data_IF_734568515040
#
_entry.id   IF_734568515040
#
_cell.length_a   1.000
_cell.length_b   1.000
_cell.length_c   1.000
_cell.angle_alpha   90.00
_cell.angle_beta   90.00
_cell.angle_gamma   90.00
#
_symmetry.space_group_name_H-M   'P 1'
#
loop_
_entity.id
_entity.type
_entity.pdbx_description
1 polymer ?
#
# COMPACT_ATOMS: atom_id res chain seq x y z
N UNK A 1 -1.69 1.37 13.68
CA UNK A 1 -3.29 0.77 12.71
C UNK A 1 -2.61 -1.42 12.56
N UNK A 2 -3.53 -2.02 12.43
CA UNK A 2 -2.97 -3.12 12.14
C UNK A 2 -3.21 -2.52 10.29
N UNK A 3 -2.56 -3.90 9.88
CA UNK A 3 -2.64 -3.82 8.12
C UNK A 3 -3.76 -4.41 7.75
N UNK A 4 -4.58 -3.48 6.82
CA UNK A 4 -5.73 -3.95 6.62
C UNK A 4 -5.87 -4.86 5.31
N UNK A 5 -6.74 -5.64 4.68
CA UNK A 5 -7.04 -6.18 3.79
C UNK A 5 -8.33 -5.70 3.49
N UNK A 6 -8.21 -5.32 1.33
CA UNK A 6 -9.49 -5.45 0.98
C UNK A 6 -10.59 -6.41 0.92
N UNK A 7 -11.56 -6.14 1.35
CA UNK A 7 -13.01 -6.92 1.35
C UNK A 7 -13.19 -7.20 2.46
N UNK A 8 -12.16 -7.28 3.26
CA UNK A 8 -12.15 -7.99 4.64
C UNK A 8 -12.39 -6.54 5.50
N UNK A 9 -11.25 -6.07 5.38
CA UNK A 9 -11.50 -4.74 6.05
C UNK A 9 -11.94 -3.20 5.85
N UNK A 10 -12.90 -3.56 4.58
CA UNK A 10 -13.57 -2.63 3.94
C UNK A 10 -14.14 -1.34 4.65
N UNK A 11 -15.20 -1.66 5.66
CA UNK A 11 -15.36 -0.69 6.64
C UNK A 11 -14.27 -0.09 7.18
N UNK A 12 -13.41 -0.44 7.77
CA UNK A 12 -11.87 0.39 8.71
C UNK A 12 -11.12 1.24 7.60
N UNK A 13 -10.95 0.42 6.06
CA UNK A 13 -10.34 1.07 4.81
C UNK A 13 -11.07 2.40 4.76
N UNK A 14 -12.25 2.38 4.34
CA UNK A 14 -13.33 3.61 4.18
C UNK A 14 -13.32 4.68 5.01
N UNK A 15 -13.42 3.88 6.82
CA UNK A 15 -13.44 5.05 7.55
C UNK A 15 -11.93 5.59 7.61
N UNK A 16 -10.84 5.00 7.57
CA UNK A 16 -9.27 5.43 7.58
C UNK A 16 -8.65 6.50 6.34
N UNK A 17 -9.71 5.66 5.17
CA UNK A 17 -9.09 6.70 4.58
C UNK A 17 -10.31 7.95 3.94
N UNK A 18 -11.06 8.20 4.23
CA UNK A 18 -11.46 9.57 4.25
C UNK A 18 -11.34 10.48 4.61
N UNK A 19 -10.20 10.42 5.27
CA UNK A 19 -9.31 12.11 5.49
C UNK A 19 -8.73 12.21 3.99
N UNK A 20 -8.44 12.80 3.55
CA UNK A 20 -7.15 13.01 2.50
C UNK A 20 -5.75 13.16 2.30
N UNK A 21 -5.81 13.89 4.05
CA UNK A 21 -4.55 14.09 4.37
C UNK A 21 -3.34 12.83 4.73
N UNK A 22 -4.13 11.28 4.90
CA UNK A 22 -4.19 10.33 5.81
C UNK A 22 -3.04 9.44 4.97
N UNK A 23 -1.74 9.25 5.32
CA UNK A 23 -1.13 8.56 3.63
C UNK A 23 -1.55 7.01 3.56
N UNK A 24 -1.05 6.22 2.18
CA UNK A 24 -1.79 5.04 2.19
C UNK A 24 -0.68 4.39 1.66
N UNK A 25 -0.21 2.91 2.52
CA UNK A 25 0.87 2.12 1.66
C UNK A 25 0.35 0.91 1.63
N UNK A 26 0.16 0.83 0.46
CA UNK A 26 -0.33 -0.35 -0.17
C UNK A 26 0.97 -1.19 -0.69
N UNK A 27 0.65 -2.79 -0.40
CA UNK A 27 1.49 -3.69 -1.16
C UNK A 27 1.13 -4.53 -1.71
N UNK A 28 1.36 -5.07 -2.95
CA UNK A 28 0.70 -5.58 -4.37
C UNK A 28 1.79 -6.99 -4.14
N UNK A 29 0.89 -7.94 -3.89
CA UNK A 29 1.78 -9.34 -3.37
C UNK A 29 0.67 -10.28 -4.15
N UNK A 30 0.66 -11.42 -4.07
CA UNK A 30 0.41 -12.73 -4.82
C UNK A 30 0.66 -13.61 -3.55
N UNK A 31 -0.53 -14.49 -3.35
CA UNK A 31 -0.72 -15.57 -2.04
C UNK A 31 0.98 -16.57 -2.38
N UNK A 32 0.78 -17.23 -3.58
CA UNK A 32 1.97 -17.93 -3.94
C UNK A 32 3.40 -17.24 -3.81
N UNK A 33 3.87 -16.17 -3.60
CA UNK A 33 5.45 -15.51 -3.56
C UNK A 33 5.66 -15.73 -2.41
N UNK A 34 6.65 -16.30 -2.19
CA UNK A 34 7.55 -16.50 -0.81
C UNK A 34 8.42 -15.84 -0.05
N UNK A 35 8.52 -14.62 -0.97
CA UNK A 35 8.58 -12.71 -0.90
C UNK A 35 8.13 -12.51 -0.34
N UNK A 36 6.68 -12.62 -0.51
CA UNK A 36 5.52 -11.66 0.49
C UNK A 36 5.29 -12.49 1.27
N UNK A 37 5.52 -13.55 1.73
CA UNK A 37 4.73 -14.12 3.15
C UNK A 37 6.12 -13.80 4.10
N UNK A 38 7.16 -13.57 3.61
CA UNK A 38 8.28 -13.09 4.90
C UNK A 38 8.01 -11.84 5.15
N UNK A 39 7.37 -10.94 4.33
CA UNK A 39 7.43 -9.60 4.18
C UNK A 39 6.12 -8.86 5.25
N UNK A 40 5.05 -9.63 4.84
CA UNK A 40 4.14 -9.70 5.84
C UNK A 40 3.56 -9.11 7.04
N UNK A 41 4.76 -10.00 7.98
CA UNK A 41 4.52 -10.17 9.28
C UNK A 41 5.59 -8.73 9.76
N UNK A 42 6.26 -8.16 8.68
CA UNK A 42 7.37 -7.23 8.49
C UNK A 42 6.37 -5.73 8.73
N UNK A 43 5.61 -5.88 7.63
CA UNK A 43 4.84 -4.82 7.42
C UNK A 43 3.93 -4.47 8.34
N UNK A 44 2.75 -5.48 8.89
CA UNK A 44 2.31 -5.55 10.04
C UNK A 44 2.52 -4.72 11.09
N UNK A 45 3.71 -5.24 11.42
CA UNK A 45 4.28 -4.60 12.38
C UNK A 45 5.20 -3.39 12.48
N UNK A 46 5.33 -2.99 11.13
CA UNK A 46 5.24 -1.20 10.94
C UNK A 46 4.12 -0.69 10.94
N UNK A 47 2.92 -1.24 10.01
CA UNK A 47 1.54 -0.42 10.67
C UNK A 47 1.08 -0.38 12.04
N UNK A 48 1.34 -1.19 13.01
CA UNK A 48 1.23 -0.78 14.32
C UNK A 48 2.47 0.05 14.57
N UNK A 49 3.44 0.13 14.25
CA UNK A 49 4.79 1.34 14.99
C UNK A 49 4.22 2.91 13.98
N UNK A 50 3.28 3.03 13.14
CA UNK A 50 2.84 3.61 12.35
C UNK A 50 1.33 4.01 12.24
N UNK A 51 0.36 4.47 13.15
CA UNK A 51 -0.62 4.50 13.56
C UNK A 51 -1.74 5.93 12.66
N UNK A 52 -0.76 6.54 12.40
CA UNK A 52 -1.28 7.63 11.56
C UNK A 52 -0.95 7.63 9.98
N UNK A 53 -0.57 6.46 9.71
CA UNK A 53 -0.49 5.68 7.96
C UNK A 53 -1.71 4.48 8.41
N UNK A 54 -2.02 4.51 7.23
CA UNK A 54 -3.05 3.30 6.31
C UNK A 54 -2.03 2.13 5.97
N UNK A 55 -2.05 0.70 5.69
CA UNK A 55 -1.13 0.11 5.62
C UNK A 55 -2.22 -0.85 5.14
N UNK A 56 -2.00 -1.40 3.79
CA UNK A 56 -2.80 -2.09 3.26
C UNK A 56 -2.05 -3.35 2.59
N UNK A 57 -2.62 -4.82 2.56
CA UNK A 57 -2.42 -5.82 2.08
C UNK A 57 -2.90 -5.92 0.62
N UNK A 58 -3.31 -6.19 -0.13
CA UNK A 58 -3.12 -6.12 -1.40
C UNK A 58 -2.73 -7.99 -2.25
N UNK A 59 -3.59 -8.63 -2.22
CA UNK A 59 -3.91 -9.98 -2.88
C UNK A 59 -4.23 -9.65 -3.98
N UNK A 60 -3.10 -9.66 -5.50
CA UNK A 60 -3.88 -9.42 -6.64
C UNK A 60 -4.82 -10.48 -7.16
N UNK A 61 -4.44 -11.68 -6.81
CA UNK A 61 -5.20 -12.91 -7.64
C UNK A 61 -6.71 -12.41 -7.00
N UNK A 62 -6.89 -12.18 -5.49
CA UNK A 62 -8.42 -11.52 -5.13
C UNK A 62 -8.87 -9.95 -5.51
N UNK A 63 -7.51 -9.48 -6.00
CA UNK A 63 -8.10 -7.80 -5.95
C UNK A 63 -7.69 -7.23 -7.58
N UNK A 64 -7.89 -8.12 -8.40
CA UNK A 64 -7.11 -7.50 -9.64
C UNK A 64 -7.75 -5.85 -10.68
N UNK A 65 -8.51 -5.78 -9.92
CA UNK A 65 -9.06 -4.53 -10.41
C UNK A 65 -8.33 -3.44 -9.56
N UNK A 66 -7.57 -3.49 -8.80
CA UNK A 66 -6.60 -2.28 -7.99
C UNK A 66 -5.02 -2.30 -8.68
N UNK A 67 -5.01 -3.00 -10.15
CA UNK A 67 -3.87 -2.91 -10.26
C UNK A 67 -4.32 -2.03 -12.37
N UNK A 68 -5.64 -2.45 -12.07
CA UNK A 68 -5.93 -1.83 -13.68
C UNK A 68 -5.59 -2.42 -15.09
N UNK A 69 -5.05 -1.14 -15.33
CA UNK A 69 -3.80 -1.39 -16.72
C UNK A 69 -2.38 -1.77 -16.46
N UNK A 70 -2.00 -1.96 -15.33
CA UNK A 70 -0.42 -1.68 -14.32
C UNK A 70 -0.36 -3.05 -14.58
N UNK A 71 1.28 -3.71 -14.88
CA UNK A 71 1.91 -4.94 -14.61
C UNK A 71 2.34 -5.30 -13.91
N UNK A 72 2.51 -5.83 -12.92
CA UNK A 72 3.02 -6.07 -11.65
C UNK A 72 3.70 -7.38 -11.72
N UNK A 73 4.65 -7.31 -12.18
CA UNK A 73 5.59 -8.46 -12.46
C UNK A 73 6.51 -9.08 -11.50
N UNK A 74 6.72 -7.95 -10.51
CA UNK A 74 7.37 -7.81 -8.88
C UNK A 74 6.60 -8.05 -8.36
N UNK A 75 7.17 -9.36 -6.99
CA UNK A 75 6.46 -9.02 -5.61
C UNK A 75 7.68 -9.13 -4.62
N UNK A 76 7.30 -8.27 -3.61
CA UNK A 76 6.38 -7.46 -3.57
C UNK A 76 6.30 -6.07 -3.60
N UNK A 77 5.29 -5.39 -4.44
CA UNK A 77 5.43 -4.18 -4.87
C UNK A 77 4.41 -3.20 -4.37
N UNK A 78 5.21 -1.97 -3.81
CA UNK A 78 4.71 -0.79 -2.70
C UNK A 78 4.40 0.12 -3.36
N UNK A 79 3.11 0.66 -3.05
CA UNK A 79 3.05 1.89 -3.17
C UNK A 79 2.67 3.05 -2.40
N UNK A 80 3.09 4.15 -2.19
CA UNK A 80 3.34 5.37 -1.17
C UNK A 80 1.92 6.47 -1.96
N UNK A 81 1.31 6.77 -1.22
CA UNK A 81 0.62 7.76 -1.24
C UNK A 81 -0.14 8.95 -0.39
N UNK A 82 0.07 9.88 -0.48
CA UNK A 82 -0.66 11.43 0.44
C UNK A 82 -0.70 12.29 -0.40
N UNK A 83 -2.29 12.80 0.26
CA UNK A 83 -3.04 13.86 -0.53
C UNK A 83 -3.40 13.75 -2.11
N UNK A 84 -3.76 12.12 -2.23
CA UNK A 84 -4.25 12.03 -3.92
C UNK A 84 -2.59 12.15 -4.67
N UNK A 85 -1.86 12.19 -4.00
CA UNK A 85 -0.74 11.88 -5.35
C UNK A 85 0.45 10.48 -4.88
N UNK A 86 0.75 9.93 -6.00
CA UNK A 86 1.53 8.98 -5.80
C UNK A 86 3.11 9.20 -5.61
N UNK A 87 3.63 8.89 -4.17
CA UNK A 87 5.11 9.44 -3.60
C UNK A 87 6.36 8.52 -4.10
N UNK A 88 5.52 7.23 -3.92
CA UNK A 88 6.75 6.14 -4.46
C UNK A 88 5.62 5.11 -5.04
N UNK A 89 6.33 4.66 -5.91
CA UNK A 89 5.80 2.84 -6.78
C UNK A 89 6.66 2.01 -7.26
N UNK A 90 6.80 0.88 -6.59
CA UNK A 90 8.18 0.09 -6.74
C UNK A 90 8.13 -0.84 -6.36
N UNK A 91 9.08 -2.48 -6.13
CA UNK A 91 9.30 -3.22 -6.04
C UNK A 91 10.03 -3.07 -5.06
N UNK A 92 10.33 -3.72 -3.44
CA UNK A 92 10.90 -3.89 -2.58
C UNK A 92 11.12 -4.79 -2.22
N UNK A 93 12.22 -6.03 -2.22
CA UNK A 93 13.15 -6.72 -0.94
C UNK A 93 12.47 -6.75 0.62
N UNK A 94 12.47 -7.78 1.10
CA UNK A 94 11.66 -8.29 2.34
C UNK A 94 12.86 -7.70 3.29
N UNK A 95 13.44 -6.21 3.32
CA UNK A 95 14.27 -5.34 4.20
C UNK A 95 12.47 -4.13 4.29
N UNK A 96 12.59 -4.53 4.96
CA UNK A 96 11.10 -3.78 5.94
C UNK A 96 11.73 -2.06 6.11
N UNK A 97 13.00 -2.08 6.93
CA UNK A 97 13.90 -0.86 7.05
C UNK A 97 14.15 0.20 5.79
N UNK A 98 14.24 -0.68 4.26
CA UNK A 98 14.30 -0.02 3.39
C UNK A 98 12.99 0.79 3.28
N UNK A 99 11.77 0.58 3.75
CA UNK A 99 9.96 0.97 3.71
C UNK A 99 10.00 1.62 5.23
N UNK A 100 10.36 1.91 5.92
CA UNK A 100 10.83 2.94 6.87
C UNK A 100 11.48 4.26 6.57
N UNK A 101 12.89 3.61 6.19
CA UNK A 101 13.53 4.90 5.81
C UNK A 101 13.05 5.38 4.34
N UNK A 102 12.69 4.85 3.57
CA UNK A 102 11.48 5.45 2.55
C UNK A 102 10.27 6.50 3.44
N UNK A 103 10.02 6.27 4.19
CA UNK A 103 9.04 7.22 5.22
C UNK A 103 9.20 8.40 5.37
N UNK A 104 10.28 7.45 5.91
CA UNK A 104 10.78 8.92 7.24
C UNK A 104 12.06 10.12 6.32
N UNK A 105 11.85 9.81 5.01
CA UNK A 105 12.42 10.20 4.02
C UNK A 105 10.96 11.23 3.31
N UNK A 106 10.25 10.86 2.43
CA UNK A 106 9.31 11.80 1.89
C UNK A 106 8.60 12.75 3.16
N UNK A 107 8.59 13.31 2.53
CA UNK A 107 7.32 14.57 2.55
C UNK A 107 5.82 14.91 1.91
N UNK A 108 4.68 15.51 2.42
CA UNK A 108 3.62 15.24 1.91
C UNK A 108 3.92 16.39 0.43
N UNK A 109 4.71 16.92 0.39
CA UNK A 109 4.76 18.13 -0.64
C UNK A 109 6.02 17.17 -2.03
N UNK A 110 6.57 15.83 -1.54
CA UNK A 110 7.43 15.24 -2.33
C UNK A 110 6.94 15.17 -3.41
N UNK A 111 7.81 15.31 -4.83
CA UNK A 111 7.32 15.35 -6.29
C UNK A 111 6.79 13.71 -6.82
N UNK A 112 5.34 13.72 -7.26
CA UNK A 112 5.11 12.84 -7.43
C UNK A 112 5.56 11.71 -8.97
N UNK A 113 5.40 10.43 -8.53
CA UNK A 113 5.51 9.31 -9.73
C UNK A 113 4.41 9.57 -10.23
N UNK A 114 4.15 8.95 -11.51
CA UNK A 114 3.30 8.49 -12.35
C UNK A 114 3.34 7.53 -12.52
N UNK A 115 1.68 6.69 -12.47
CA UNK A 115 1.28 5.38 -12.98
C UNK A 115 0.83 4.93 -13.64
N UNK A 116 0.42 3.56 -14.18
CA UNK A 116 -1.11 3.54 -14.89
C UNK A 116 -2.12 2.76 -13.81
N UNK A 117 -1.59 2.69 -12.78
CA UNK A 117 -2.66 2.52 -11.38
C UNK A 117 -3.61 3.57 -11.76
N UNK A 118 -5.30 2.71 -11.35
CA UNK A 118 -6.12 3.58 -11.29
C UNK A 118 -5.96 3.83 -9.50
N UNK A 119 -7.58 5.20 -9.30
CA UNK A 119 -7.21 6.08 -8.08
C UNK A 119 -7.52 4.43 -6.97
N UNK A 120 -6.37 4.18 -6.58
CA UNK A 120 -6.04 2.65 -5.31
C UNK A 120 -7.15 3.26 -4.03
N UNK A 121 -7.20 5.10 -3.81
CA UNK A 121 -8.10 5.69 -2.78
C UNK A 121 -9.64 5.40 -3.22
N UNK A 122 -9.59 6.03 -4.18
CA UNK A 122 -11.12 6.02 -4.13
C UNK A 122 -11.70 4.21 -4.27
N UNK A 123 -11.02 3.02 -5.37
CA UNK A 123 -11.33 1.79 -4.87
C UNK A 123 -10.98 0.87 -3.68
N UNK A 124 -10.40 1.34 -3.26
CA UNK A 124 -10.28 0.59 -1.53
C UNK A 124 -11.10 1.64 -0.59
N UNK A 125 -12.03 2.34 -0.66
CA UNK A 125 -12.97 3.56 -0.19
C UNK A 125 -14.49 2.75 -0.54
N UNK A 126 -14.52 2.27 -2.02
CA UNK A 126 -15.79 1.55 -2.56
C UNK A 126 -16.20 0.70 -1.98
N UNK A 127 -15.40 -0.43 -2.22
CA UNK A 127 -15.04 -1.97 -1.73
C UNK A 127 -15.84 -1.96 -0.42
#
# INVERSE_FOLDING_TARGET
MPLLLPGTDSQSLRQALARPDTWLIACFCAAWCSTCLQYRPKLDALAHARPGHVFVWVDIEDHPDLLGDEDVENFPTLLVQAGGRTLFYGTMLPHIGHLERLLDSLTADAPAVTTALPDIRALLTQA
#
